data_IF_155402211548
#
_entry.id   IF_155402211548
#
_cell.length_a   1.000
_cell.length_b   1.000
_cell.length_c   1.000
_cell.angle_alpha   90.00
_cell.angle_beta   90.00
_cell.angle_gamma   90.00
#
_symmetry.space_group_name_H-M   'P 1'
#
loop_
_entity.id
_entity.type
_entity.pdbx_description
1 polymer ?
#
# COMPACT_ATOMS: atom_id res chain seq x y z
N UNK A 1 10.12 35.34 9.28
CA UNK A 1 10.07 33.84 9.48
C UNK A 1 9.04 33.19 10.17
N UNK A 2 8.00 32.59 8.80
CA UNK A 2 6.84 31.90 9.20
C UNK A 2 6.99 30.60 10.03
N UNK A 3 6.39 30.19 10.90
CA UNK A 3 6.33 29.58 11.68
C UNK A 3 6.07 28.16 11.24
N UNK A 4 6.98 27.16 11.28
CA UNK A 4 6.39 26.05 10.76
C UNK A 4 5.84 25.43 11.37
N UNK A 5 4.89 24.64 11.00
CA UNK A 5 3.14 24.06 11.49
C UNK A 5 4.31 22.73 11.99
N UNK A 6 3.68 22.41 13.29
CA UNK A 6 3.95 21.27 13.98
C UNK A 6 3.13 20.30 13.31
N UNK A 7 3.88 18.81 13.60
CA UNK A 7 2.81 17.69 13.15
C UNK A 7 1.70 17.54 13.20
N UNK A 8 1.21 17.87 14.56
CA UNK A 8 -0.63 17.88 14.76
C UNK A 8 -1.07 18.85 13.91
N UNK A 9 -0.78 20.12 13.54
CA UNK A 9 -1.19 20.84 12.98
C UNK A 9 -1.52 20.82 11.02
N UNK A 10 0.15 20.03 10.36
CA UNK A 10 -0.27 19.41 9.50
C UNK A 10 -1.16 18.55 8.91
N UNK A 11 -1.21 17.09 10.03
CA UNK A 11 -2.30 16.76 10.18
C UNK A 11 -3.73 16.97 9.68
N UNK A 12 -3.95 17.78 10.82
CA UNK A 12 -5.01 18.49 10.64
C UNK A 12 -5.01 19.44 9.20
N UNK A 13 -4.79 19.90 9.06
CA UNK A 13 -4.57 20.61 7.30
C UNK A 13 -4.48 19.66 6.37
N UNK A 14 -4.15 18.78 6.46
CA UNK A 14 -4.43 17.69 5.48
C UNK A 14 -5.90 16.88 5.39
N UNK A 15 -6.53 17.04 6.79
CA UNK A 15 -7.53 16.72 7.03
C UNK A 15 -8.91 17.60 7.06
N UNK A 16 -8.36 18.46 6.60
CA UNK A 16 -9.13 19.88 6.03
C UNK A 16 -9.17 19.63 5.05
N UNK A 17 -7.50 19.85 3.99
CA UNK A 17 -7.93 20.31 2.79
C UNK A 17 -8.41 19.10 2.03
N UNK A 18 -8.66 17.28 2.31
CA UNK A 18 -9.42 16.76 1.82
C UNK A 18 -10.47 16.85 1.77
N UNK A 19 -11.31 17.57 2.72
CA UNK A 19 -12.61 17.85 2.58
C UNK A 19 -13.03 19.15 1.60
N UNK A 20 -12.21 19.81 1.00
CA UNK A 20 -12.10 21.11 0.69
C UNK A 20 -12.00 20.87 -1.19
N UNK A 21 -10.61 19.85 -1.55
CA UNK A 21 -10.46 19.34 -2.92
C UNK A 21 -9.73 18.43 -2.90
N UNK A 22 -9.76 17.74 -4.15
CA UNK A 22 -8.83 16.18 -4.67
C UNK A 22 -7.25 17.31 -4.05
N UNK A 23 -6.63 16.28 -3.53
CA UNK A 23 -5.21 15.91 -3.41
C UNK A 23 -4.25 15.63 -3.79
N UNK A 24 -3.56 16.08 -4.57
CA UNK A 24 -2.52 15.31 -5.56
C UNK A 24 -0.93 14.98 -4.39
N UNK A 25 -1.50 13.42 -5.03
CA UNK A 25 -0.01 12.47 -4.52
C UNK A 25 1.40 12.89 -5.67
N UNK A 26 2.64 12.45 -5.32
CA UNK A 26 3.29 12.66 -6.53
C UNK A 26 3.43 11.34 -7.17
N UNK A 27 4.53 11.13 -8.16
CA UNK A 27 4.74 9.99 -9.06
C UNK A 27 5.56 9.57 -8.71
N UNK A 28 5.79 8.72 -9.74
CA UNK A 28 7.31 7.60 -9.67
C UNK A 28 8.79 7.85 -9.31
N UNK A 29 9.11 7.97 -7.93
CA UNK A 29 10.90 7.98 -7.26
C UNK A 29 11.26 7.06 -8.43
N UNK A 30 11.40 5.57 -8.86
CA UNK A 30 11.62 4.79 -9.02
C UNK A 30 12.23 5.00 -10.65
N UNK A 31 11.14 5.60 -11.22
CA UNK A 31 11.50 6.23 -13.21
C UNK A 31 11.68 7.30 -13.09
N UNK A 32 12.16 7.93 -12.11
CA UNK A 32 12.58 9.44 -11.98
C UNK A 32 14.03 8.94 -11.82
N UNK A 33 14.42 8.14 -10.64
CA UNK A 33 16.23 7.65 -10.59
C UNK A 33 16.37 7.07 -11.85
N UNK A 34 15.86 6.38 -12.78
CA UNK A 34 16.59 5.53 -13.40
C UNK A 34 16.67 6.50 -14.84
N UNK A 35 16.36 7.64 -14.90
CA UNK A 35 16.72 8.92 -15.78
C UNK A 35 18.08 9.21 -15.54
N UNK A 36 18.10 9.39 -14.22
CA UNK A 36 20.33 9.61 -13.79
C UNK A 36 20.94 8.94 -14.49
N UNK A 37 20.33 7.39 -14.76
CA UNK A 37 21.61 6.00 -15.65
C UNK A 37 22.84 6.30 -14.17
N UNK A 38 22.44 6.33 -13.28
CA UNK A 38 23.41 5.67 -11.99
C UNK A 38 23.84 4.56 -11.84
N UNK A 39 24.87 4.13 -11.96
CA UNK A 39 25.92 3.27 -11.61
C UNK A 39 26.04 3.25 -10.68
N UNK A 40 26.90 1.96 -9.97
CA UNK A 40 27.19 1.11 -8.85
C UNK A 40 28.08 1.78 -8.07
N UNK A 41 29.10 2.74 -8.35
CA UNK A 41 29.42 3.83 -7.61
C UNK A 41 28.58 4.68 -6.82
N UNK A 42 27.78 4.85 -7.45
CA UNK A 42 26.52 6.09 -7.15
C UNK A 42 25.87 5.65 -5.82
N UNK A 43 25.10 4.00 -5.83
CA UNK A 43 24.72 3.40 -5.04
C UNK A 43 25.70 2.97 -3.99
N UNK A 44 26.79 2.62 -4.04
CA UNK A 44 28.07 2.60 -2.79
C UNK A 44 27.91 3.89 -2.15
N UNK A 45 27.87 5.09 -2.53
CA UNK A 45 28.95 6.11 -2.12
C UNK A 45 29.96 6.14 -1.30
N UNK A 46 30.72 7.03 -0.49
CA UNK A 46 31.58 6.82 0.26
C UNK A 46 31.47 5.54 1.29
N UNK A 47 30.29 5.41 1.37
CA UNK A 47 30.20 4.46 3.01
C UNK A 47 30.25 2.57 2.78
N UNK A 48 29.89 2.91 1.44
CA UNK A 48 29.84 1.40 1.03
C UNK A 48 30.89 0.86 -0.32
N UNK A 49 32.04 1.98 -0.27
CA UNK A 49 32.78 1.55 -1.19
C UNK A 49 33.36 0.35 -1.10
N UNK A 50 33.75 -0.31 0.26
CA UNK A 50 34.59 -1.61 0.44
C UNK A 50 33.76 -2.57 0.19
N UNK A 51 32.19 -2.49 0.41
CA UNK A 51 31.40 -3.74 0.12
C UNK A 51 31.30 -4.55 -0.83
N UNK A 52 31.50 -6.20 -0.67
CA UNK A 52 31.83 -7.27 -1.71
C UNK A 52 30.79 -7.53 -3.07
N UNK A 53 29.27 -7.11 -2.17
CA UNK A 53 27.92 -7.31 -2.62
C UNK A 53 27.54 -5.70 -3.51
N UNK A 54 26.90 -6.15 -4.89
CA UNK A 54 26.50 -5.14 -5.35
C UNK A 54 25.12 -4.49 -4.97
N UNK A 55 24.63 -3.28 -5.22
CA UNK A 55 24.54 -2.62 -4.05
C UNK A 55 23.01 -1.77 -5.72
N UNK A 56 23.97 -1.88 -6.71
CA UNK A 56 22.48 -1.12 -7.91
C UNK A 56 21.60 -2.05 -8.14
N UNK A 57 20.45 -1.33 -8.44
CA UNK A 57 19.04 -1.35 -8.08
C UNK A 57 18.76 -1.04 -6.58
N UNK A 58 19.69 -1.29 -5.32
CA UNK A 58 18.91 -0.62 -4.19
C UNK A 58 18.40 0.81 -4.25
N UNK A 59 17.41 1.52 -4.73
CA UNK A 59 16.65 2.96 -4.80
C UNK A 59 16.79 3.62 -3.64
N UNK A 60 16.40 2.94 -2.61
CA UNK A 60 16.17 3.30 -1.41
C UNK A 60 17.59 3.64 -0.35
N UNK A 61 18.82 2.84 -1.16
CA UNK A 61 19.85 3.36 -0.65
C UNK A 61 20.66 4.38 -1.07
N UNK A 62 20.31 4.98 -2.03
CA UNK A 62 20.06 6.27 -2.53
C UNK A 62 19.95 7.63 -1.34
N UNK A 63 18.99 7.41 -0.87
CA UNK A 63 18.50 8.10 0.20
C UNK A 63 19.96 8.69 0.99
N UNK A 64 20.84 7.72 1.15
CA UNK A 64 22.05 7.79 2.08
C UNK A 64 23.55 7.93 0.72
N UNK A 65 23.76 7.70 -0.15
CA UNK A 65 24.54 7.70 -1.00
C UNK A 65 24.45 9.08 -1.86
N UNK A 66 23.01 9.20 -2.14
CA UNK A 66 22.77 10.66 -3.48
C UNK A 66 22.08 11.25 -3.01
N UNK A 67 21.84 11.67 -1.44
CA UNK A 67 20.50 12.48 -1.23
C UNK A 67 20.22 13.75 -2.05
N UNK A 68 21.15 14.33 -2.58
CA UNK A 68 20.89 15.31 -3.40
C UNK A 68 19.88 15.19 -4.71
N UNK A 69 19.82 14.09 -5.16
CA UNK A 69 19.08 13.15 -6.46
C UNK A 69 17.78 13.19 -5.88
N UNK A 70 17.46 12.29 -4.55
CA UNK A 70 16.47 12.21 -4.16
C UNK A 70 15.85 13.75 -3.72
N UNK A 71 16.09 14.44 -3.23
CA UNK A 71 15.64 15.88 -2.70
C UNK A 71 15.74 16.44 -4.31
N UNK A 72 15.91 16.46 -5.18
CA UNK A 72 15.72 17.21 -6.34
C UNK A 72 14.65 16.73 -7.07
N UNK A 73 14.35 15.36 -7.11
CA UNK A 73 13.22 14.78 -6.89
C UNK A 73 11.70 14.84 -6.24
N UNK A 74 12.18 15.27 -4.90
CA UNK A 74 10.68 15.55 -4.25
C UNK A 74 10.37 17.46 -4.61
N UNK A 75 11.49 17.75 -4.98
CA UNK A 75 11.48 19.27 -5.20
C UNK A 75 11.11 19.61 -6.64
N UNK A 76 11.20 18.47 -7.76
CA UNK A 76 10.68 18.62 -9.11
C UNK A 76 8.69 17.93 -9.10
N UNK A 77 8.11 17.19 -7.96
CA UNK A 77 6.83 16.91 -7.61
C UNK A 77 6.14 17.65 -7.01
N UNK A 78 6.77 18.46 -6.36
CA UNK A 78 6.07 19.24 -5.72
C UNK A 78 6.02 21.02 -6.38
N UNK A 79 7.09 21.46 -7.11
CA UNK A 79 6.70 22.04 -8.43
C UNK A 79 5.87 22.15 -9.35
N UNK A 80 5.89 20.95 -9.95
CA UNK A 80 4.81 20.27 -10.63
C UNK A 80 3.53 20.01 -9.96
N UNK A 81 2.82 20.53 -8.77
CA UNK A 81 1.40 20.46 -8.26
C UNK A 81 1.16 19.30 -6.85
N UNK A 82 2.34 18.71 -6.45
CA UNK A 82 1.98 17.59 -5.65
C UNK A 82 1.80 18.35 -4.02
N UNK A 83 0.67 17.70 -3.20
CA UNK A 83 0.37 18.15 -2.11
C UNK A 83 0.96 17.48 -0.94
N UNK A 84 1.14 15.88 -1.70
CA UNK A 84 1.54 14.73 -0.64
C UNK A 84 2.64 14.68 -1.16
N UNK A 85 4.04 14.28 -1.03
CA UNK A 85 4.98 13.37 -1.61
C UNK A 85 5.44 12.12 -0.60
N UNK A 86 6.03 10.97 -1.58
CA UNK A 86 5.97 9.63 -1.14
C UNK A 86 7.41 9.61 -0.25
N UNK A 87 8.06 9.25 0.71
CA UNK A 87 9.24 8.64 0.78
C UNK A 87 10.08 7.62 -0.46
N UNK A 88 11.05 7.91 -0.45
CA UNK A 88 12.17 7.04 -0.94
C UNK A 88 12.09 6.08 0.07
N UNK A 89 11.14 5.11 0.35
CA UNK A 89 11.23 3.50 1.72
C UNK A 89 10.53 3.04 0.99
N UNK A 90 10.13 2.48 -0.50
CA UNK A 90 9.22 1.31 -0.76
C UNK A 90 10.01 -0.13 0.02
N UNK A 91 11.66 0.21 -0.54
CA UNK A 91 12.19 -1.42 -0.02
C UNK A 91 12.89 -1.05 1.07
N UNK A 92 12.88 -0.31 2.07
CA UNK A 92 13.15 0.51 3.44
C UNK A 92 12.64 -0.45 4.25
N UNK A 93 12.91 -1.97 3.89
CA UNK A 93 12.56 -2.97 5.18
C UNK A 93 13.17 -4.02 5.34
N UNK A 94 14.04 -4.73 6.71
CA UNK A 94 14.60 -5.74 6.37
C UNK A 94 14.81 -6.57 5.88
N UNK A 95 13.80 -7.09 5.55
CA UNK A 95 13.47 -7.96 4.86
C UNK A 95 13.82 -7.72 3.09
N UNK A 96 13.89 -6.83 2.52
CA UNK A 96 13.88 -5.76 1.49
C UNK A 96 15.48 -5.85 1.55
N UNK A 97 16.03 -5.42 2.40
CA UNK A 97 17.49 -4.88 2.41
C UNK A 97 18.11 -6.51 2.46
N UNK A 98 17.86 -7.13 2.82
CA UNK A 98 18.21 -8.66 2.98
C UNK A 98 18.86 -9.11 1.68
N UNK A 99 18.51 -8.94 0.99
CA UNK A 99 18.65 -8.91 -0.42
C UNK A 99 20.15 -8.13 -0.91
N UNK A 100 20.05 -7.01 -0.12
CA UNK A 100 21.62 -6.54 -0.88
C UNK A 100 22.41 -6.24 0.91
N UNK A 101 22.25 -7.63 1.83
CA UNK A 101 22.95 -7.48 3.34
C UNK A 101 22.83 -6.21 4.01
N UNK A 102 22.09 -5.07 3.96
CA UNK A 102 21.85 -4.27 4.50
C UNK A 102 20.88 -4.01 5.65
N UNK A 103 20.00 -5.17 6.51
CA UNK A 103 19.34 -5.42 6.87
C UNK A 103 18.91 -3.83 8.44
N UNK A 104 20.13 -4.24 8.61
CA UNK A 104 20.53 -3.26 10.08
C UNK A 104 19.93 -1.53 9.55
N UNK A 105 20.16 -1.06 8.18
CA UNK A 105 20.25 -0.01 7.60
C UNK A 105 18.58 0.15 7.44
N UNK A 106 17.55 -0.45 7.82
CA UNK A 106 16.03 -0.10 7.20
C UNK A 106 15.81 1.00 7.69
N UNK A 107 15.79 1.03 9.74
CA UNK A 107 15.47 2.16 10.36
C UNK A 107 16.28 3.46 9.89
N UNK A 108 17.28 3.27 9.84
CA UNK A 108 18.16 4.37 9.30
C UNK A 108 17.65 4.90 7.87
N UNK A 109 17.79 4.09 6.85
CA UNK A 109 16.83 4.79 5.64
C UNK A 109 15.41 5.39 5.56
N UNK A 110 14.18 4.87 6.73
CA UNK A 110 13.05 5.25 6.85
C UNK A 110 13.30 6.81 7.24
N UNK A 111 14.43 7.12 8.48
CA UNK A 111 14.63 8.24 8.82
C UNK A 111 15.05 9.15 8.15
N UNK A 112 16.00 8.96 7.06
CA UNK A 112 16.41 10.37 6.31
C UNK A 112 15.69 10.09 5.22
N UNK A 113 15.22 9.38 4.67
CA UNK A 113 14.09 9.58 3.33
C UNK A 113 12.87 10.38 3.73
N UNK A 114 12.32 10.19 5.23
CA UNK A 114 11.28 11.35 5.34
C UNK A 114 12.08 12.57 6.34
N UNK A 115 13.02 12.66 6.51
CA UNK A 115 13.80 14.05 6.46
C UNK A 115 14.30 14.80 5.19
N UNK A 116 14.41 14.18 4.48
CA UNK A 116 14.88 14.80 3.31
C UNK A 116 13.67 14.78 2.52
N UNK A 117 12.07 14.15 2.17
CA UNK A 117 10.86 14.48 2.18
C UNK A 117 10.30 15.76 2.86
N UNK A 118 10.40 15.59 4.51
CA UNK A 118 9.72 17.00 5.08
C UNK A 118 10.67 17.59 4.51
N UNK A 119 11.88 18.45 4.64
CA UNK A 119 12.81 19.47 4.21
C UNK A 119 12.28 20.21 2.83
N UNK A 120 12.09 19.04 1.53
CA UNK A 120 11.58 19.41 0.46
C UNK A 120 10.10 20.56 1.06
N UNK A 121 9.20 18.94 1.39
CA UNK A 121 7.57 19.58 1.30
C UNK A 121 7.65 21.20 2.27
N UNK A 122 8.67 21.87 3.07
CA UNK A 122 8.71 22.44 4.31
C UNK A 122 9.43 23.51 3.03
N UNK A 123 10.49 23.61 2.23
CA UNK A 123 10.91 24.54 1.55
C UNK A 123 9.82 24.94 0.25
N UNK A 124 9.04 24.19 0.24
CA UNK A 124 7.75 24.15 -0.98
C UNK A 124 6.84 25.01 -0.12
N UNK A 125 6.25 24.92 1.26
CA UNK A 125 5.40 25.14 1.77
C UNK A 125 5.73 26.49 1.93
N UNK A 126 7.14 27.15 2.53
CA UNK A 126 7.34 28.26 2.84
C UNK A 126 6.95 29.17 1.46
N UNK A 127 7.37 28.89 -0.11
CA UNK A 127 7.12 29.62 -1.10
C UNK A 127 5.61 29.84 -1.34
N UNK A 128 4.56 29.14 -0.59
CA UNK A 128 3.50 29.35 -0.71
C UNK A 128 3.07 28.79 0.68
N UNK A 129 2.70 29.43 1.11
CA UNK A 129 2.32 29.07 3.01
C UNK A 129 0.67 28.92 2.90
N UNK A 130 0.03 29.09 2.16
CA UNK A 130 -1.90 29.10 2.03
C UNK A 130 -1.97 27.36 1.89
N UNK A 131 -1.00 26.78 0.72
CA UNK A 131 -0.76 25.02 0.55
C UNK A 131 0.09 24.84 1.06
N UNK A 132 0.48 24.07 2.39
CA UNK A 132 0.64 23.27 2.99
C UNK A 132 1.03 22.00 2.50
N UNK A 133 2.34 21.32 2.51
CA UNK A 133 2.37 19.89 1.69
C UNK A 133 3.14 18.79 2.89
N UNK A 134 2.62 17.68 2.30
CA UNK A 134 2.44 16.44 3.51
C UNK A 134 3.22 15.26 3.45
N UNK A 135 4.25 14.24 3.78
CA UNK A 135 5.24 13.74 3.76
C UNK A 135 4.20 11.93 4.15
N UNK A 136 3.96 11.19 2.86
CA UNK A 136 3.58 10.00 3.12
C UNK A 136 4.74 9.21 3.39
N UNK A 137 4.73 8.40 4.56
CA UNK A 137 6.05 7.58 4.96
C UNK A 137 5.37 6.11 4.27
N UNK A 138 6.15 5.83 3.22
CA UNK A 138 5.84 4.58 2.34
C UNK A 138 6.07 3.19 3.05
N UNK A 139 5.72 2.45 3.56
CA UNK A 139 5.64 0.63 4.19
C UNK A 139 5.13 0.33 2.70
N UNK A 140 6.56 -0.28 1.97
CA UNK A 140 5.96 -0.90 1.05
C UNK A 140 6.01 -2.47 1.22
N UNK A 141 5.46 -3.54 0.38
CA UNK A 141 4.78 -4.60 0.73
C UNK A 141 6.15 -5.95 1.12
N UNK A 142 7.72 -5.72 0.87
CA UNK A 142 9.10 -6.04 1.29
C UNK A 142 8.79 -7.29 0.11
N UNK A 143 10.10 -8.05 0.32
CA UNK A 143 10.28 -9.29 -0.78
C UNK A 143 9.69 -10.64 -0.56
N UNK A 144 9.06 -10.45 0.77
CA UNK A 144 8.29 -11.81 1.59
C UNK A 144 6.72 -11.57 1.20
N UNK A 145 6.09 -13.23 1.09
CA UNK A 145 4.68 -13.20 1.43
C UNK A 145 3.99 -13.99 2.06
N UNK A 146 3.19 -13.20 3.02
CA UNK A 146 2.65 -14.23 4.42
C UNK A 146 1.15 -15.02 3.70
N UNK A 147 0.77 -14.82 3.09
CA UNK A 147 -0.51 -15.52 1.99
C UNK A 147 -0.27 -16.82 1.34
N UNK A 148 0.98 -16.45 0.26
CA UNK A 148 1.34 -17.27 -0.79
C UNK A 148 2.32 -17.90 0.18
N UNK A 149 2.89 -19.59 -0.60
CA UNK A 149 4.36 -20.16 -0.84
C UNK A 149 4.96 -19.94 -1.73
N UNK A 150 5.64 -19.67 -1.72
CA UNK A 150 7.06 -19.41 -2.57
C UNK A 150 7.68 -20.83 -3.01
N UNK A 151 7.33 -21.92 -2.84
CA UNK A 151 7.73 -23.08 -2.92
C UNK A 151 6.38 -24.02 -3.62
N UNK A 152 6.30 -24.16 -5.33
CA UNK A 152 4.89 -24.23 -5.87
C UNK A 152 4.81 -26.38 -5.50
N UNK A 153 5.79 -26.75 -4.80
CA UNK A 153 5.80 -28.37 -4.61
C UNK A 153 5.45 -27.98 -2.54
N UNK A 154 5.51 -27.51 -2.36
CA UNK A 154 4.73 -27.43 -0.98
C UNK A 154 3.73 -25.83 -0.43
N UNK A 155 2.52 -26.24 -1.03
CA UNK A 155 1.67 -25.03 -0.87
C UNK A 155 1.27 -24.56 0.96
N UNK A 156 1.94 -25.42 1.85
CA UNK A 156 2.12 -25.17 3.10
C UNK A 156 3.36 -24.28 3.78
N UNK A 157 4.10 -24.54 2.62
CA UNK A 157 5.42 -23.50 3.24
C UNK A 157 5.11 -22.06 3.02
N UNK A 158 6.04 -21.34 4.31
CA UNK A 158 6.06 -19.63 3.94
C UNK A 158 7.29 -19.28 4.33
N UNK A 159 7.87 -18.33 3.62
CA UNK A 159 9.17 -18.05 4.31
C UNK A 159 9.37 -16.63 5.00
N UNK A 160 7.98 -16.25 5.42
CA UNK A 160 8.11 -15.28 6.55
C UNK A 160 7.06 -15.48 7.86
N UNK A 161 6.29 -15.29 8.68
CA UNK A 161 5.37 -15.20 9.43
C UNK A 161 4.86 -14.12 9.78
N UNK A 162 3.23 -13.71 10.23
CA UNK A 162 2.79 -12.52 10.26
C UNK A 162 3.91 -11.51 11.46
N UNK A 163 4.26 -12.26 12.53
CA UNK A 163 5.21 -11.70 13.60
C UNK A 163 6.07 -11.29 13.37
N UNK A 164 6.94 -11.90 12.27
CA UNK A 164 8.63 -11.25 11.75
C UNK A 164 8.32 -10.13 11.03
N UNK A 165 6.98 -9.88 9.72
CA UNK A 165 6.43 -9.02 9.19
C UNK A 165 6.45 -7.98 9.83
N UNK A 166 5.50 -7.95 11.38
CA UNK A 166 5.25 -7.16 12.11
C UNK A 166 6.54 -6.45 12.75
N UNK A 167 7.36 -6.75 13.41
CA UNK A 167 8.67 -6.98 13.83
C UNK A 167 9.37 -5.93 12.77
N UNK A 168 9.39 -6.45 11.17
CA UNK A 168 10.19 -5.53 10.38
C UNK A 168 9.42 -3.77 9.77
N UNK A 169 8.18 -4.10 9.63
CA UNK A 169 7.07 -3.14 9.70
C UNK A 169 7.30 -2.49 10.94
N UNK A 170 7.13 -2.30 12.18
CA UNK A 170 7.37 -1.48 13.28
C UNK A 170 8.81 -1.09 12.57
N UNK A 171 10.07 -1.64 12.57
CA UNK A 171 11.47 -0.95 12.50
C UNK A 171 10.90 0.25 11.70
N UNK A 172 10.36 0.05 10.21
CA UNK A 172 10.34 1.29 8.87
C UNK A 172 9.48 1.93 9.45
N UNK A 173 8.26 2.07 10.17
CA UNK A 173 7.22 2.82 10.82
C UNK A 173 7.97 3.90 12.15
N UNK A 174 8.89 3.25 12.87
CA UNK A 174 9.50 4.18 13.72
C UNK A 174 10.77 5.15 13.04
N UNK A 175 11.03 4.55 12.06
CA UNK A 175 11.90 5.67 11.17
C UNK A 175 11.30 6.65 10.71
N UNK A 176 10.33 6.08 10.23
CA UNK A 176 9.54 6.89 9.36
C UNK A 176 8.77 8.19 10.33
N UNK A 177 8.14 7.57 11.31
CA UNK A 177 7.82 8.60 12.26
C UNK A 177 9.16 9.61 13.01
N UNK A 178 9.62 9.25 12.74
CA UNK A 178 11.30 9.74 13.65
C UNK A 178 11.74 10.74 12.79
N UNK A 179 11.18 10.33 11.18
CA UNK A 179 12.57 11.13 10.32
C UNK A 179 10.87 12.91 9.68
N UNK A 180 10.05 12.66 10.15
CA UNK A 180 8.83 13.36 10.53
C UNK A 180 7.52 13.13 9.55
N UNK A 181 7.20 12.22 8.89
CA UNK A 181 6.29 11.54 8.30
C UNK A 181 4.87 12.16 8.94
N UNK A 182 3.82 12.29 7.89
CA UNK A 182 2.93 12.92 8.26
C UNK A 182 1.41 11.77 8.26
N UNK A 183 1.32 11.05 7.43
CA UNK A 183 1.00 10.17 7.12
C UNK A 183 1.76 8.63 7.25
N UNK A 184 1.63 7.60 7.34
CA UNK A 184 1.66 6.50 7.27
C UNK A 184 1.32 5.39 6.55
N UNK A 185 1.88 5.07 4.69
CA UNK A 185 1.08 4.72 3.77
C UNK A 185 1.77 3.20 3.40
N UNK A 186 0.91 2.15 3.63
CA UNK A 186 1.28 0.85 2.99
C UNK A 186 0.67 0.75 1.49
N UNK A 187 1.56 0.68 0.75
CA UNK A 187 1.35 0.76 -0.66
C UNK A 187 1.52 -0.25 -1.60
N UNK A 188 1.26 -0.83 -2.39
CA UNK A 188 1.52 -2.17 -3.50
C UNK A 188 0.91 -3.41 -2.90
N UNK A 189 0.18 -3.28 -2.09
CA UNK A 189 -0.42 -4.77 -0.97
C UNK A 189 -1.14 -5.38 -1.83
N UNK A 190 -0.10 -6.38 -2.64
CA UNK A 190 -0.35 -7.68 -3.11
C UNK A 190 -1.09 -8.56 -2.55
N UNK A 191 -0.51 -8.90 -1.30
CA UNK A 191 -0.45 -9.82 -0.06
C UNK A 191 -1.53 -9.00 0.80
N UNK A 192 -2.27 -9.00 0.95
CA UNK A 192 -3.32 -9.02 2.24
C UNK A 192 -3.47 -9.01 3.46
N UNK A 193 -2.26 -10.37 3.82
CA UNK A 193 -1.92 -10.69 5.14
C UNK A 193 -0.80 -9.92 5.58
N UNK A 194 0.21 -9.53 4.66
CA UNK A 194 1.61 -8.37 4.76
C UNK A 194 0.56 -6.89 4.84
N UNK A 195 -0.64 -6.77 4.43
CA UNK A 195 -1.23 -5.46 4.21
C UNK A 195 -1.44 -5.01 6.02
N UNK A 196 -2.22 -5.97 6.56
CA UNK A 196 -2.87 -6.94 8.17
C UNK A 196 -1.50 -6.76 8.98
N UNK A 197 0.00 -7.13 8.69
CA UNK A 197 0.58 -6.95 9.52
C UNK A 197 1.16 -5.59 9.16
N UNK A 198 1.23 -4.69 8.43
CA UNK A 198 1.63 -3.60 8.43
C UNK A 198 0.74 -2.72 8.88
N UNK A 199 -0.46 -2.83 9.05
CA UNK A 199 -1.68 -1.93 9.63
C UNK A 199 -1.62 -2.55 11.08
N UNK A 200 -0.78 -3.60 11.48
CA UNK A 200 -0.73 -4.06 12.89
C UNK A 200 0.31 -3.06 13.41
N UNK A 201 1.20 -3.21 12.81
CA UNK A 201 2.71 -2.51 13.08
C UNK A 201 2.65 -1.15 13.36
N UNK A 202 1.68 -0.73 12.61
CA UNK A 202 1.80 0.83 11.96
C UNK A 202 0.80 1.15 13.55
N UNK A 203 -0.19 1.15 13.97
CA UNK A 203 -0.97 0.83 15.19
C UNK A 203 -0.16 1.03 16.60
N UNK A 204 0.54 0.02 16.55
CA UNK A 204 1.14 -0.53 17.62
C UNK A 204 2.01 0.48 18.02
N UNK A 205 2.81 1.13 16.39
CA UNK A 205 4.20 1.69 16.93
C UNK A 205 3.12 3.16 17.26
N UNK A 206 2.03 3.76 16.84
CA UNK A 206 1.44 4.66 16.97
C UNK A 206 0.72 4.77 18.62
N UNK A 207 0.17 3.76 18.68
CA UNK A 207 -0.05 3.59 20.52
C UNK A 207 1.39 3.65 21.32
N UNK A 208 2.41 2.98 20.58
CA UNK A 208 3.69 3.24 21.47
C UNK A 208 4.36 4.38 21.81
N UNK A 209 4.21 5.14 20.79
CA UNK A 209 4.53 6.42 20.78
C UNK A 209 3.34 7.88 21.14
N UNK A 210 2.39 7.27 21.17
CA UNK A 210 1.15 8.36 21.93
C UNK A 210 0.95 9.04 20.90
N UNK A 211 0.96 8.73 19.39
CA UNK A 211 0.61 9.61 17.99
C UNK A 211 -0.52 8.96 17.49
N UNK A 212 -1.45 10.09 17.08
CA UNK A 212 -2.63 9.82 15.83
C UNK A 212 -2.22 10.07 14.96
N UNK A 213 -1.23 9.74 13.80
CA UNK A 213 -0.92 9.79 12.51
C UNK A 213 -2.60 8.85 11.52
N UNK A 214 -2.90 9.57 10.66
CA UNK A 214 -3.53 8.86 9.87
C UNK A 214 -2.62 7.63 9.13
N UNK A 215 -2.99 6.75 8.92
CA UNK A 215 -3.36 5.68 7.43
C UNK A 215 -3.52 5.77 6.69
N UNK A 216 -2.92 5.50 5.18
CA UNK A 216 -3.50 5.58 4.08
C UNK A 216 -2.76 3.75 3.54
N UNK A 217 -3.95 3.27 2.89
CA UNK A 217 -4.17 2.27 2.25
C UNK A 217 -4.14 1.85 0.95
N UNK A 218 -2.82 1.37 0.16
CA UNK A 218 -3.43 0.78 -1.54
C UNK A 218 -3.16 -0.26 -1.46
N UNK A 219 -4.25 -0.76 -2.08
CA UNK A 219 -3.93 -2.18 -2.65
C UNK A 219 -3.43 -2.40 -4.60
N UNK A 220 -2.89 -3.44 -4.82
CA UNK A 220 -2.60 -3.38 -6.17
C UNK A 220 -3.09 -4.59 -7.09
N UNK A 221 -4.31 -4.61 -8.29
CA UNK A 221 -4.81 -5.24 -8.60
C UNK A 221 -3.80 -6.11 -10.00
N UNK A 222 -3.54 -7.11 -9.95
CA UNK A 222 -2.37 -7.44 -11.08
C UNK A 222 -2.99 -7.51 -12.19
N UNK A 223 -3.72 -8.10 -12.44
CA UNK A 223 -4.42 -7.88 -13.85
C UNK A 223 -5.86 -7.73 -13.94
N UNK A 224 -6.48 -8.34 -15.55
CA UNK A 224 -7.95 -7.83 -16.05
C UNK A 224 -8.94 -8.79 -15.00
N UNK A 225 -7.99 -9.91 -14.69
CA UNK A 225 -9.34 -10.39 -13.45
C UNK A 225 -9.70 -9.63 -12.51
N UNK A 226 -9.34 -8.56 -12.05
CA UNK A 226 -9.71 -7.82 -10.92
C UNK A 226 -9.57 -8.24 -9.63
N UNK A 227 -8.43 -8.94 -9.95
CA UNK A 227 -7.82 -9.62 -8.15
C UNK A 227 -6.41 -8.94 -8.26
N UNK A 228 -5.75 -8.99 -6.89
CA UNK A 228 -4.82 -8.96 -5.97
C UNK A 228 -4.04 -10.57 -6.37
N UNK A 229 -3.16 -9.95 -6.59
CA UNK A 229 -1.48 -11.10 -6.40
C UNK A 229 -1.95 -12.73 -5.43
N UNK A 230 -2.51 -12.06 -4.18
CA UNK A 230 -3.23 -12.73 -3.30
C UNK A 230 -4.82 -13.15 -3.76
N UNK A 231 -5.61 -13.05 -4.44
CA UNK A 231 -6.31 -13.40 -5.49
C UNK A 231 -7.69 -12.87 -4.67
N UNK A 232 -7.71 -11.49 -4.60
CA UNK A 232 -8.76 -11.06 -3.51
C UNK A 232 -9.59 -9.58 -4.78
N UNK A 233 -10.82 -9.79 -4.30
CA UNK A 233 -11.44 -9.37 -5.07
C UNK A 233 -11.32 -7.50 -4.34
N UNK A 234 -11.56 -6.77 -5.38
CA UNK A 234 -11.74 -5.38 -4.86
C UNK A 234 -12.45 -5.22 -2.85
N UNK A 235 -14.13 -5.56 -3.54
CA UNK A 235 -14.57 -5.78 -1.99
C UNK A 235 -14.21 -6.30 -0.93
N UNK A 236 -13.39 -7.39 -1.51
CA UNK A 236 -13.14 -8.11 0.10
C UNK A 236 -11.96 -7.86 0.39
N UNK A 237 -11.02 -6.96 -0.31
CA UNK A 237 -9.73 -6.49 0.09
C UNK A 237 -10.33 -4.81 1.43
N UNK A 238 -11.44 -4.26 0.52
CA UNK A 238 -12.11 -2.96 1.56
C UNK A 238 -12.22 -3.87 2.88
N UNK A 239 -13.23 -5.37 2.90
CA UNK A 239 -13.65 -5.71 4.03
C UNK A 239 -12.59 -6.10 5.16
N UNK A 240 -11.30 -6.63 4.19
CA UNK A 240 -10.13 -7.22 5.15
C UNK A 240 -8.81 -6.43 6.06
N UNK A 241 -9.55 -4.53 5.21
CA UNK A 241 -8.47 -3.98 5.85
C UNK A 241 -9.55 -2.69 6.25
N UNK A 242 -10.73 -2.84 6.30
CA UNK A 242 -11.60 -2.01 6.89
C UNK A 242 -11.12 -1.42 8.30
N UNK A 243 -10.74 -2.57 9.20
CA UNK A 243 -10.50 -2.50 10.68
C UNK A 243 -9.33 -1.63 11.42
N UNK A 244 -8.76 -1.19 10.14
CA UNK A 244 -7.03 0.18 10.12
C UNK A 244 -7.73 1.06 10.23
N UNK A 245 -9.36 1.80 9.71
CA UNK A 245 -9.86 2.98 9.73
C UNK A 245 -8.85 4.10 9.32
N UNK A 246 -8.77 3.45 7.46
CA UNK A 246 -7.84 4.27 7.10
C UNK A 246 -8.16 5.42 6.66
N UNK A 247 -7.34 6.99 6.52
CA UNK A 247 -7.61 7.79 6.53
C UNK A 247 -7.92 7.72 4.64
N UNK A 248 -7.53 7.27 4.10
CA UNK A 248 -7.90 6.54 2.46
C UNK A 248 -7.60 5.44 1.96
N UNK A 249 -8.75 4.60 1.57
CA UNK A 249 -7.83 3.06 0.69
C UNK A 249 -8.03 3.54 -0.92
N UNK A 250 -7.40 2.55 -1.56
CA UNK A 250 -7.52 2.83 -2.69
C UNK A 250 -6.36 1.94 -3.67
N UNK A 251 -6.05 2.26 -4.96
CA UNK A 251 -5.16 0.99 -5.63
C UNK A 251 -4.30 1.75 -7.05
N UNK A 252 -3.24 1.45 -6.98
CA UNK A 252 -1.83 1.41 -7.41
C UNK A 252 -1.23 0.39 -8.01
N UNK A 253 -0.07 0.96 -9.62
CA UNK A 253 0.70 0.28 -9.83
C UNK A 253 -0.31 -0.81 -11.22
N UNK A 254 0.75 -1.64 -11.25
CA UNK A 254 0.12 -2.66 -12.23
C UNK A 254 -0.78 -2.67 -13.74
N UNK A 255 -1.78 -1.35 -13.36
CA UNK A 255 -2.57 -1.00 -14.46
C UNK A 255 -2.72 0.19 -14.18
N UNK A 256 -2.80 0.64 -15.74
CA UNK A 256 -2.99 1.91 -16.49
C UNK A 256 -4.43 2.78 -16.05
N UNK A 257 -4.11 3.88 -16.37
CA UNK A 257 -5.25 4.45 -15.69
C UNK A 257 -6.71 4.02 -16.50
N UNK A 258 -6.88 3.48 -17.61
CA UNK A 258 -8.18 3.02 -17.95
C UNK A 258 -8.63 1.92 -17.54
N UNK A 259 -7.43 0.33 -17.31
CA UNK A 259 -7.85 -0.74 -16.49
C UNK A 259 -8.19 -0.47 -15.35
N UNK A 260 -7.69 0.72 -14.68
CA UNK A 260 -7.86 0.96 -13.29
C UNK A 260 -9.25 1.41 -12.92
N UNK A 261 -9.95 2.16 -13.70
CA UNK A 261 -11.14 2.85 -13.63
C UNK A 261 -12.37 1.95 -12.74
N UNK A 262 -13.00 0.75 -13.19
CA UNK A 262 -13.68 -0.05 -12.82
C UNK A 262 -13.74 -0.55 -11.54
N UNK A 263 -12.18 -0.75 -11.14
CA UNK A 263 -12.00 -0.81 -9.56
C UNK A 263 -12.17 0.20 -8.59
N UNK A 264 -11.34 1.43 -9.27
CA UNK A 264 -11.38 2.74 -8.53
C UNK A 264 -13.19 3.60 -8.38
N UNK A 265 -13.93 2.84 -9.23
CA UNK A 265 -15.48 2.94 -9.26
C UNK A 265 -15.82 1.97 -8.44
N UNK A 266 -15.78 0.93 -8.58
CA UNK A 266 -15.86 0.11 -7.20
C UNK A 266 -16.09 0.58 -5.83
N UNK A 267 -14.47 0.80 -5.30
CA UNK A 267 -14.09 1.17 -4.54
C UNK A 267 -14.92 2.44 -3.81
N UNK A 268 -14.78 3.33 -4.81
CA UNK A 268 -15.86 4.77 -4.70
C UNK A 268 -17.08 4.10 -4.08
N UNK A 269 -17.63 3.08 -4.75
CA UNK A 269 -19.23 2.85 -3.97
C UNK A 269 -19.14 2.28 -2.87
N UNK A 270 -17.94 1.68 -1.98
CA UNK A 270 -17.74 0.81 -1.01
C UNK A 270 -17.05 1.32 -0.19
N UNK A 271 -16.49 2.10 0.30
CA UNK A 271 -15.27 2.87 0.84
C UNK A 271 -16.19 3.95 1.74
N UNK A 272 -15.76 3.40 3.15
CA UNK A 272 -16.58 4.45 4.62
C UNK A 272 -15.32 5.77 4.69
N UNK A 273 -14.08 5.55 3.95
CA UNK A 273 -12.84 6.53 3.99
C UNK A 273 -13.06 6.95 2.62
N UNK A 274 -11.52 7.77 2.96
CA UNK A 274 -11.48 8.57 1.67
C UNK A 274 -10.97 7.87 -0.06
N UNK A 275 -10.98 8.16 -0.77
CA UNK A 275 -10.77 7.12 -2.03
C UNK A 275 -9.26 8.10 -2.42
N UNK A 276 -8.46 6.95 -2.61
CA UNK A 276 -7.07 7.27 -3.41
C UNK A 276 -7.17 6.70 -5.00
N UNK A 277 -6.11 6.63 -5.95
CA UNK A 277 -5.79 6.53 -7.06
C UNK A 277 -4.75 6.83 -7.56
N UNK A 278 -3.38 5.98 -7.63
CA UNK A 278 -2.34 6.47 -8.38
C UNK A 278 -2.07 5.38 -9.66
N UNK A 279 -2.43 5.49 -10.52
CA UNK A 279 -2.33 3.98 -11.71
C UNK A 279 -0.66 4.40 -12.60
N UNK A 280 -0.25 3.51 -13.07
CA UNK A 280 0.92 3.67 -13.94
C UNK A 280 0.29 4.72 -15.06
N UNK A 281 1.38 5.26 -15.91
CA UNK A 281 1.55 5.86 -17.26
C UNK A 281 1.25 4.68 -18.32
N UNK A 282 -0.36 4.41 -18.53
CA UNK A 282 -0.34 3.34 -19.09
C UNK A 282 0.32 1.53 -18.78
N UNK A 283 0.19 0.34 -19.73
CA UNK A 283 0.62 -0.48 -19.01
C UNK A 283 2.20 -0.28 -20.07
N UNK A 284 3.26 -1.15 -19.47
CA UNK A 284 4.49 -1.43 -19.23
C UNK A 284 4.83 -1.93 -20.88
N UNK A 285 5.33 -1.34 -22.14
CA UNK A 285 5.70 -2.09 -23.22
C UNK A 285 6.51 -3.41 -23.20
N UNK A 286 7.05 -3.60 -24.43
CA UNK A 286 7.95 -4.52 -24.86
C UNK A 286 9.19 -4.25 -24.08
N UNK A 287 9.65 -3.32 -23.77
CA UNK A 287 10.90 -2.51 -23.34
C UNK A 287 10.45 -2.54 -21.94
N UNK A 288 9.41 -2.18 -21.42
CA UNK A 288 9.55 -2.01 -19.92
C UNK A 288 9.22 -0.80 -19.79
N UNK A 289 9.37 0.07 -20.72
CA UNK A 289 8.86 1.40 -21.13
C UNK A 289 7.60 2.01 -20.99
N UNK A 290 6.86 3.22 -20.39
CA UNK A 290 5.74 3.62 -20.35
C UNK A 290 5.29 4.82 -21.03
N UNK A 291 4.68 4.78 -21.95
CA UNK A 291 4.01 5.40 -23.33
C UNK A 291 3.24 6.38 -23.37
N UNK A 292 2.13 6.31 -22.48
CA UNK A 292 1.13 7.17 -22.35
C UNK A 292 1.42 8.42 -21.86
N UNK A 293 0.89 9.64 -22.66
CA UNK A 293 1.46 10.69 -22.73
C UNK A 293 0.89 11.71 -21.35
N UNK A 294 1.45 12.50 -20.74
CA UNK A 294 0.67 13.47 -19.81
C UNK A 294 -0.64 13.64 -20.06
N UNK A 295 -0.93 14.40 -21.30
CA UNK A 295 -2.59 14.74 -21.19
C UNK A 295 -3.50 13.58 -21.66
N UNK A 296 -2.58 12.22 -22.55
CA UNK A 296 -3.61 10.81 -22.37
C UNK A 296 -4.14 10.70 -20.99
N UNK A 297 -3.36 10.55 -19.97
CA UNK A 297 -3.04 10.60 -18.19
C UNK A 297 -4.39 11.39 -17.87
N UNK A 298 -3.73 12.32 -17.91
CA UNK A 298 -4.68 13.70 -17.20
C UNK A 298 -6.01 13.58 -17.90
N UNK A 299 -6.51 13.37 -18.83
CA UNK A 299 -7.64 13.05 -19.25
C UNK A 299 -8.36 11.62 -18.81
N UNK A 300 -8.26 11.25 -18.51
CA UNK A 300 -9.04 10.17 -18.19
C UNK A 300 -8.72 9.81 -16.75
N UNK A 301 -7.76 10.66 -15.87
CA UNK A 301 -7.63 10.94 -14.24
C UNK A 301 -9.28 12.31 -13.81
N UNK A 302 -9.25 13.20 -14.78
CA UNK A 302 -10.08 14.10 -15.23
C UNK A 302 -11.47 13.51 -14.97
N UNK A 303 -11.93 12.47 -15.65
CA UNK A 303 -13.32 11.84 -16.07
C UNK A 303 -13.22 11.02 -14.46
N UNK A 304 -12.44 10.70 -13.56
CA UNK A 304 -12.42 9.99 -12.30
C UNK A 304 -12.61 10.95 -11.31
N UNK A 305 -12.36 12.21 -11.35
CA UNK A 305 -12.39 13.03 -10.46
C UNK A 305 -14.42 13.54 -11.41
N UNK A 306 -14.31 13.83 -12.30
CA UNK A 306 -15.95 14.18 -12.71
C UNK A 306 -16.87 13.50 -12.21
N UNK A 307 -16.76 11.98 -12.35
CA UNK A 307 -17.54 10.98 -11.74
C UNK A 307 -17.45 10.91 -10.71
N UNK A 308 -16.76 11.76 -9.53
CA UNK A 308 -16.86 11.92 -8.41
C UNK A 308 -16.26 10.85 -7.16
N UNK A 309 -15.06 10.25 -8.15
CA UNK A 309 -14.63 9.04 -7.50
C UNK A 309 -13.35 9.15 -6.30
N UNK A 310 -12.96 10.07 -6.50
CA UNK A 310 -11.54 10.51 -5.90
C UNK A 310 -11.29 11.66 -4.81
N UNK A 311 -10.54 11.32 -4.19
CA UNK A 311 -10.19 12.51 -2.69
C UNK A 311 -8.46 12.75 -2.83
N UNK A 312 -7.90 11.59 -3.27
CA UNK A 312 -6.07 11.40 -3.66
C UNK A 312 -6.19 11.10 -4.93
N UNK A 313 -5.19 11.85 -6.02
CA UNK A 313 -4.81 11.09 -7.51
C UNK A 313 -3.39 11.62 -6.89
N UNK A 314 -2.43 10.69 -7.59
CA UNK A 314 -1.44 10.82 -8.05
C UNK A 314 -0.73 9.62 -9.08
N UNK A 315 0.30 9.51 -9.09
CA UNK A 315 0.59 8.56 -10.23
C UNK A 315 1.73 7.56 -10.09
N UNK A 316 2.13 6.74 -10.49
CA UNK A 316 3.17 5.01 -9.98
C UNK A 316 3.77 5.26 -11.39
N UNK A 317 4.08 3.97 -11.58
CA UNK A 317 5.06 3.64 -12.31
C UNK A 317 5.36 4.42 -14.08
N UNK A 318 6.15 4.76 -14.38
CA UNK A 318 5.78 6.16 -15.97
C UNK A 318 5.81 7.39 -15.51
N UNK A 319 5.05 7.50 -14.43
CA UNK A 319 4.49 8.55 -14.06
C UNK A 319 5.84 9.74 -13.54
N UNK A 320 5.63 11.23 -14.36
CA UNK A 320 6.57 12.21 -14.12
C UNK A 320 5.79 13.73 -13.73
N UNK A 321 6.82 14.52 -13.69
CA UNK A 321 6.41 15.73 -12.84
C UNK A 321 5.48 16.53 -13.96
N UNK A 322 5.23 16.14 -15.34
CA UNK A 322 5.03 16.99 -16.51
C UNK A 322 3.36 15.96 -16.29
N UNK A 323 3.54 14.71 -16.06
CA UNK A 323 2.17 13.79 -15.75
C UNK A 323 1.64 14.69 -14.75
N UNK A 324 2.01 14.68 -13.47
CA UNK A 324 1.62 15.30 -12.68
C UNK A 324 0.79 16.79 -12.50
N UNK A 325 1.64 17.40 -13.25
CA UNK A 325 1.31 18.96 -13.40
C UNK A 325 -0.05 18.82 -14.31
N UNK A 326 -0.06 18.14 -15.70
CA UNK A 326 -1.05 18.13 -16.07
C UNK A 326 -2.98 17.23 -15.59
N UNK A 327 -2.48 15.98 -14.57
CA UNK A 327 -3.45 15.87 -13.43
C UNK A 327 -3.51 16.75 -12.82
N UNK A 328 -2.66 17.79 -11.97
CA UNK A 328 -3.15 19.04 -11.33
C UNK A 328 -4.04 19.75 -11.90
N UNK A 329 -3.89 20.73 -13.00
CA UNK A 329 -4.64 21.10 -13.96
C UNK A 329 -5.71 20.69 -14.53
N UNK A 330 -5.92 19.36 -14.94
CA UNK A 330 -7.39 18.74 -15.30
C UNK A 330 -8.65 18.77 -14.22
N UNK A 331 -7.76 18.50 -12.87
CA UNK A 331 -9.20 18.40 -12.08
C UNK A 331 -9.24 19.84 -11.30
N UNK A 332 -8.66 20.67 -11.55
CA UNK A 332 -9.04 21.81 -11.01
C UNK A 332 -10.22 22.44 -10.64
N UNK A 333 -10.61 22.60 -9.56
CA UNK A 333 -12.01 23.27 -9.50
C UNK A 333 -13.20 22.12 -9.27
N UNK A 334 -12.68 20.67 -9.46
CA UNK A 334 -13.61 19.74 -9.44
C UNK A 334 -13.58 19.34 -8.12
N UNK A 335 -15.39 19.15 -7.44
CA UNK A 335 -15.19 18.94 -5.55
C UNK A 335 -14.80 17.13 -5.51
N UNK A 336 -14.25 16.90 -4.36
CA UNK A 336 -13.80 16.02 -3.81
C UNK A 336 -15.13 15.23 -3.97
N UNK A 337 -14.75 13.75 -3.45
CA UNK A 337 -15.36 12.83 -3.68
C UNK A 337 -16.12 12.74 -2.04
N UNK A 338 -17.67 12.67 -2.52
CA UNK A 338 -18.82 12.50 -0.85
C UNK A 338 -18.35 10.83 -0.29
N UNK A 339 -18.21 10.85 1.13
CA UNK A 339 -17.57 9.74 1.41
C UNK A 339 -19.41 9.13 1.95
N UNK A 340 -19.56 7.76 1.41
CA UNK A 340 -21.50 7.42 1.23
C UNK A 340 -21.03 7.09 2.60
N UNK A 341 -23.20 7.26 3.19
CA UNK A 341 -23.20 6.33 4.33
C UNK A 341 -23.64 5.49 3.60
N UNK A 342 -22.42 4.23 4.54
CA UNK A 342 -23.01 2.79 4.56
C UNK A 342 -24.15 2.37 5.56
N UNK A 343 -24.60 1.32 5.30
CA UNK A 343 -25.39 0.54 6.59
C UNK A 343 -24.66 -0.37 7.26
N UNK A 344 -24.54 -0.12 8.38
CA UNK A 344 -24.04 -1.21 9.48
C UNK A 344 -24.69 -2.84 8.24
N UNK A 345 -23.28 -3.77 8.78
CA UNK A 345 -23.86 -4.97 8.21
C UNK A 345 -22.71 -5.94 8.81
N UNK A 346 -22.49 -6.70 8.83
CA UNK A 346 -21.35 -8.21 9.54
C UNK A 346 -20.69 -8.14 7.70
N UNK A 347 -19.43 -7.64 7.93
CA UNK A 347 -18.47 -7.40 6.40
C UNK A 347 -17.64 -8.97 6.68
N UNK A 348 -16.92 -9.59 6.15
CA UNK A 348 -16.89 -10.92 6.31
C UNK A 348 -15.73 -11.16 4.79
N UNK A 349 -14.48 -11.51 4.60
CA UNK A 349 -13.79 -11.67 3.60
C UNK A 349 -12.91 -13.15 3.50
N UNK A 350 -12.68 -13.81 2.65
CA UNK A 350 -12.12 -14.35 2.25
C UNK A 350 -11.10 -14.17 1.15
N UNK A 351 -11.11 -15.11 -0.16
CA UNK A 351 -10.48 -14.09 -1.55
C UNK A 351 -11.78 -13.56 -2.06
N UNK A 352 -13.04 -13.60 -1.69
CA UNK A 352 -14.23 -13.03 -1.89
C UNK A 352 -14.98 -12.27 -0.72
N UNK A 353 -15.45 -11.01 -0.70
CA UNK A 353 -16.53 -10.47 0.03
C UNK A 353 -17.41 -11.45 0.35
N UNK A 354 -17.84 -11.22 1.57
CA UNK A 354 -19.25 -12.29 2.03
C UNK A 354 -19.73 -11.13 3.15
N UNK A 355 -20.76 -10.59 2.78
CA UNK A 355 -21.71 -9.51 3.46
C UNK A 355 -23.10 -10.12 4.26
N UNK A 356 -22.93 -10.01 5.15
CA UNK A 356 -24.29 -10.26 5.98
C UNK A 356 -25.13 -8.93 6.64
N UNK A 357 -26.30 -8.96 6.13
CA UNK A 357 -26.62 -7.49 5.78
C UNK A 357 -27.79 -8.11 6.78
N UNK A 358 -29.22 -7.00 7.24
CA UNK A 358 -30.47 -7.06 8.00
C UNK A 358 -31.80 -8.21 7.11
N UNK A 359 -30.87 -7.97 5.81
CA UNK A 359 -32.07 -8.90 4.24
C UNK A 359 -31.15 -10.22 4.52
N UNK A 360 -30.42 -10.25 4.55
CA UNK A 360 -29.89 -11.69 4.93
C UNK A 360 -30.73 -13.02 4.73
N UNK A 361 -30.43 -14.21 3.97
CA UNK A 361 -30.88 -15.30 5.11
C UNK A 361 -30.03 -16.09 6.12
N UNK A 362 -30.61 -16.81 6.37
CA UNK A 362 -29.87 -17.94 7.20
C UNK A 362 -27.86 -18.26 6.77
N UNK A 363 -27.04 -17.95 7.41
CA UNK A 363 -25.59 -18.10 6.85
C UNK A 363 -25.43 -19.77 7.85
N UNK A 364 -25.19 -20.80 7.34
CA UNK A 364 -24.89 -21.75 7.16
C UNK A 364 -22.81 -21.64 7.06
N UNK A 365 -22.85 -22.02 8.32
CA UNK A 365 -20.59 -22.23 8.84
C UNK A 365 -21.08 -23.98 9.14
N UNK A 366 -20.01 -24.50 8.02
CA UNK A 366 -19.47 -25.56 8.11
C UNK A 366 -18.75 -26.27 9.28
N UNK A 367 -19.37 -27.30 9.67
CA UNK A 367 -18.96 -27.95 11.23
C UNK A 367 -17.97 -29.18 11.19
N UNK A 368 -17.69 -28.94 9.80
CA UNK A 368 -16.75 -30.76 9.50
C UNK A 368 -15.29 -30.76 9.60
N UNK A 369 -14.58 -29.61 9.63
CA UNK A 369 -13.14 -29.15 9.77
C UNK A 369 -12.76 -28.73 11.00
N UNK A 370 -13.21 -30.26 11.87
CA UNK A 370 -13.27 -29.77 12.99
C UNK A 370 -12.76 -31.34 13.89
N UNK A 371 -11.14 -31.27 14.34
CA UNK A 371 -10.88 -32.65 15.02
C UNK A 371 -11.53 -33.36 16.29
N UNK A 372 -12.21 -32.62 17.10
CA UNK A 372 -12.88 -32.78 17.68
C UNK A 372 -14.13 -33.80 17.39
N UNK A 373 -15.00 -32.62 16.40
CA UNK A 373 -16.43 -33.21 16.06
C UNK A 373 -16.44 -33.62 14.69
N UNK A 374 -15.38 -34.07 13.88
CA UNK A 374 -15.10 -34.96 12.78
C UNK A 374 -14.33 -36.69 12.88
N UNK A 375 -14.98 -37.34 13.19
CA UNK A 375 -13.98 -38.86 12.83
C UNK A 375 -12.81 -38.86 11.82
N UNK A 376 -13.79 -38.26 10.48
CA UNK A 376 -12.94 -37.96 9.45
C UNK A 376 -11.49 -37.09 9.12
N UNK A 377 -11.90 -35.91 9.44
CA UNK A 377 -11.27 -34.78 9.59
C UNK A 377 -10.02 -35.20 10.72
N UNK A 378 -10.17 -35.24 11.82
CA UNK A 378 -9.32 -36.00 12.53
C UNK A 378 -8.16 -37.09 12.43
N UNK A 379 -8.64 -37.78 11.86
CA UNK A 379 -8.00 -38.92 11.09
C UNK A 379 -6.75 -38.23 10.39
N UNK A 380 -7.41 -37.53 8.62
CA UNK A 380 -6.65 -36.93 8.11
C UNK A 380 -5.56 -36.06 8.72
N UNK A 381 -6.10 -35.44 9.79
CA UNK A 381 -5.18 -34.58 10.25
C UNK A 381 -3.81 -34.98 11.02
N UNK A 382 -4.29 -36.41 11.86
CA UNK A 382 -3.28 -36.85 12.30
C UNK A 382 -2.40 -38.02 11.67
N UNK A 383 -2.80 -38.00 9.96
CA UNK A 383 -2.01 -38.71 9.59
C UNK A 383 -1.51 -37.75 8.38
N UNK A 384 -1.55 -36.55 8.80
CA UNK A 384 -0.27 -35.56 7.79
C UNK A 384 -1.36 -35.71 6.38
N UNK A 385 -2.75 -36.13 6.03
CA UNK A 385 -3.38 -35.90 4.95
C UNK A 385 -3.65 -34.75 4.74
N UNK A 386 -3.19 -33.39 4.55
CA UNK A 386 -3.65 -32.32 4.86
C UNK A 386 -4.08 -32.17 3.00
N UNK A 387 -3.83 -32.46 1.78
CA UNK A 387 -4.83 -33.01 0.73
C UNK A 387 -6.49 -32.74 0.92
N UNK A 388 -6.45 -34.54 1.35
CA UNK A 388 -7.93 -35.18 1.46
C UNK A 388 -8.37 -34.35 2.60
N UNK A 389 -7.75 -33.81 3.67
CA UNK A 389 -8.50 -33.11 4.53
C UNK A 389 -8.99 -31.57 4.08
N UNK A 390 -8.40 -30.81 2.90
CA UNK A 390 -8.98 -29.86 2.47
C UNK A 390 -10.10 -30.43 1.32
N UNK A 391 -10.28 -31.13 1.47
CA UNK A 391 -11.38 -32.02 0.29
C UNK A 391 -12.77 -32.13 1.26
N UNK A 392 -12.64 -32.41 2.53
CA UNK A 392 -13.71 -31.87 3.62
C UNK A 392 -13.99 -30.74 3.70
N UNK A 393 -13.22 -29.56 3.91
CA UNK A 393 -13.67 -27.70 3.98
C UNK A 393 -14.50 -27.86 2.32
N UNK A 394 -13.95 -28.35 1.04
CA UNK A 394 -14.37 -28.21 -0.04
C UNK A 394 -16.08 -28.98 -0.40
N UNK A 395 -16.25 -30.13 0.30
CA UNK A 395 -17.56 -30.97 0.07
C UNK A 395 -18.29 -29.94 0.71
N UNK A 396 -18.56 -29.35 1.77
CA UNK A 396 -19.21 -28.24 2.61
C UNK A 396 -19.77 -26.67 1.88
N UNK A 397 -18.33 -26.06 1.54
CA UNK A 397 -18.78 -24.79 0.67
C UNK A 397 -19.75 -25.61 -0.40
N UNK A 398 -19.31 -26.79 -1.64
CA UNK A 398 -20.50 -27.62 -2.34
C UNK A 398 -21.68 -27.91 -1.98
N UNK A 399 -21.77 -27.97 -0.59
CA UNK A 399 -23.34 -28.43 -0.02
C UNK A 399 -23.70 -27.20 0.46
N UNK A 400 -23.28 -25.94 0.38
CA UNK A 400 -23.89 -24.69 0.71
C UNK A 400 -23.82 -23.76 2.05
N UNK A 401 -22.06 -24.74 2.45
CA UNK A 401 -21.86 -23.22 3.89
C UNK A 401 -21.01 -22.64 3.18
N UNK A 402 -21.18 -21.14 3.30
CA UNK A 402 -20.88 -19.91 3.27
C UNK A 402 -19.50 -19.40 4.13
N UNK A 403 -19.73 -20.17 5.15
CA UNK A 403 -18.57 -20.23 5.90
C UNK A 403 -18.27 -21.56 6.72
N UNK A 404 -16.69 -21.53 6.83
CA UNK A 404 -16.15 -22.79 7.22
C UNK A 404 -15.22 -22.48 8.41
N UNK A 405 -15.81 -23.40 9.46
CA UNK A 405 -15.18 -23.31 11.00
C UNK A 405 -14.23 -24.22 11.09
N UNK A 406 -12.92 -24.17 11.90
CA UNK A 406 -11.32 -24.73 11.71
C UNK A 406 -10.91 -24.60 13.08
N UNK A 407 -11.67 -26.14 13.27
CA UNK A 407 -10.61 -26.25 14.54
C UNK A 407 -9.71 -28.09 14.92
N UNK A 408 -8.48 -26.92 15.53
CA UNK A 408 -7.84 -28.43 15.38
C UNK A 408 -7.08 -28.18 16.80
N UNK A 409 -8.31 -28.17 17.72
CA UNK A 409 -8.21 -28.35 19.56
C UNK A 409 -7.99 -29.87 19.89
N UNK A 410 -6.83 -30.26 19.53
CA UNK A 410 -7.03 -31.90 20.70
C UNK A 410 -5.89 -32.01 21.08
N UNK A 411 -5.41 -32.57 22.40
CA UNK A 411 -4.63 -32.32 23.64
C UNK A 411 -3.96 -33.83 23.26
N UNK A 412 -4.21 -34.26 21.92
CA UNK A 412 -3.22 -35.59 21.63
C UNK A 412 -2.97 -35.64 20.33
N UNK A 413 -3.05 -34.79 19.49
CA UNK A 413 -2.96 -34.35 18.31
C UNK A 413 -0.87 -34.53 18.03
#
# INVERSE_FOLDING_TARGET
MTEQLTRTQRVAALRAALTQRILILDGAMGTMIQGYQLVESNFRGARFATTSQLLAGNNDLLTLTAPEIITEIHASYLAAGADIVETNTFNSTRASQADYGLEELAYELNEEAAKLARAACDAATQNTPNKPRFVAGIIGPTSKTASLSPDVNDPGFRNTSFDELVDDYSNSARGLIAGGADILMIETAFDTLNAKAGIFAAHRVLDELELDLPIMISGTITDASGRTLSGQTVEAFLNSVAHAKPLSVGFNCALGAEQLRPHIAETSSLAECYVSAHPNAGLPNEFGEYDQSPEEMASIIKEFASSGFLNVVGGCCGTSPEHIAAIAEAIQGIPPRKIPTIKPACRLSGLEAFNIKADSLFVNVGERTNVTGSARFARLIREENYDEALEVAREQVAAGAQIIDINMDEGML
#
